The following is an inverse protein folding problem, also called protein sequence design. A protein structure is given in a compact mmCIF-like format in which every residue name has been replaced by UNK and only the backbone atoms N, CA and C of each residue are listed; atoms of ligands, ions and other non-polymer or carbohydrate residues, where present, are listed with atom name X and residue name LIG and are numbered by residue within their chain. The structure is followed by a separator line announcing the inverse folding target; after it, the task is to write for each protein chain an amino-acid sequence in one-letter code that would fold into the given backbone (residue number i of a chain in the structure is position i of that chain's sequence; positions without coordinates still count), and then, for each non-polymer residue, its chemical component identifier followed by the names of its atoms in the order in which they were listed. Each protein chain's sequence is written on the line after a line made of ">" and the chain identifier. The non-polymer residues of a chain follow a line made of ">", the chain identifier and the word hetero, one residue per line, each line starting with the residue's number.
data_IF_029475107957
#
_entry.id   IF_029475107957
#
_cell.length_a   1.000
_cell.length_b   1.000
_cell.length_c   1.000
_cell.angle_alpha   90.00
_cell.angle_beta   90.00
_cell.angle_gamma   90.00
#
_symmetry.space_group_name_H-M   'P 1'
#
loop_
_entity.id
_entity.type
_entity.pdbx_description
1 polymer ?
#
# COMPACT_ATOMS: atom_id res chain seq x y z
N UNK A 1 12.17 11.09 17.43
CA UNK A 1 13.04 10.08 16.81
C UNK A 1 13.52 10.28 15.74
N UNK A 2 13.23 9.00 14.92
CA UNK A 2 14.03 9.28 13.54
C UNK A 2 13.37 8.10 12.87
N UNK A 3 13.27 8.55 11.60
CA UNK A 3 12.67 7.91 9.96
C UNK A 3 13.48 6.93 9.68
N UNK A 4 14.94 7.65 9.62
CA UNK A 4 16.17 6.76 9.05
C UNK A 4 17.20 6.93 9.97
N UNK A 5 17.95 5.96 10.42
CA UNK A 5 19.22 5.40 11.23
C UNK A 5 20.07 4.70 9.99
N UNK A 6 21.53 5.82 9.90
CA UNK A 6 22.82 5.35 9.75
C UNK A 6 23.43 5.22 10.75
N UNK A 7 24.58 3.76 10.16
CA UNK A 7 25.45 3.96 11.24
C UNK A 7 26.92 3.84 10.59
N UNK A 8 27.78 4.10 11.17
CA UNK A 8 29.31 4.71 9.90
C UNK A 8 28.97 5.35 8.71
N UNK A 9 27.91 6.13 8.44
CA UNK A 9 27.84 6.65 6.89
C UNK A 9 27.30 8.24 7.07
N UNK A 10 27.25 9.27 6.82
CA UNK A 10 27.52 10.43 6.52
C UNK A 10 25.63 10.95 6.42
N UNK A 11 25.14 10.31 5.15
CA UNK A 11 24.22 10.24 5.00
C UNK A 11 23.38 9.05 4.54
N UNK A 12 22.60 9.18 5.48
CA UNK A 12 21.34 7.34 5.50
C UNK A 12 20.72 7.91 4.24
N UNK A 13 20.64 7.87 2.81
CA UNK A 13 19.91 7.61 2.18
C UNK A 13 19.76 6.67 1.75
N UNK A 14 18.29 6.19 2.07
CA UNK A 14 17.99 4.51 0.96
C UNK A 14 18.14 4.82 -0.15
N UNK A 15 18.35 3.28 -1.15
CA UNK A 15 18.10 2.55 -2.02
C UNK A 15 16.55 3.30 -2.81
N UNK A 16 16.69 3.00 -3.90
CA UNK A 16 15.21 3.26 -4.50
C UNK A 16 14.09 2.15 -4.17
N UNK A 17 14.15 1.29 -4.06
CA UNK A 17 13.33 -0.13 -3.44
C UNK A 17 13.27 0.35 -2.03
N UNK A 18 13.35 0.92 -1.22
CA UNK A 18 13.23 1.19 0.26
C UNK A 18 12.51 3.03 0.16
N UNK A 19 11.50 3.28 1.08
CA UNK A 19 11.13 4.38 1.30
C UNK A 19 12.38 4.77 2.09
N UNK A 20 12.40 6.51 0.90
CA UNK A 20 13.01 7.74 2.06
C UNK A 20 11.74 8.20 3.55
N UNK A 21 12.26 8.16 4.36
CA UNK A 21 11.03 8.08 5.31
C UNK A 21 11.33 9.73 6.67
N UNK A 22 10.43 9.55 7.28
CA UNK A 22 10.71 10.88 8.11
C UNK A 22 9.19 10.68 9.03
N UNK A 23 10.21 11.31 10.52
CA UNK A 23 9.28 10.93 12.02
C UNK A 23 8.80 12.28 12.49
N UNK A 24 7.74 12.41 13.31
CA UNK A 24 7.57 13.92 13.92
C UNK A 24 7.31 14.87 12.50
N UNK A 25 7.96 15.93 12.72
CA UNK A 25 7.50 17.55 11.97
C UNK A 25 9.08 16.69 11.02
N UNK A 26 9.29 16.11 10.34
CA UNK A 26 10.17 15.64 9.39
C UNK A 26 9.54 15.24 8.01
N UNK A 27 8.82 14.77 8.21
CA UNK A 27 7.53 14.51 7.08
C UNK A 27 6.27 14.69 7.65
N UNK A 28 5.16 14.40 6.36
CA UNK A 28 3.81 15.02 6.55
C UNK A 28 3.12 13.93 5.77
N UNK A 29 2.31 13.17 5.68
CA UNK A 29 1.58 11.88 5.34
C UNK A 29 1.75 10.98 5.93
N UNK A 30 1.55 9.35 5.51
CA UNK A 30 1.50 8.53 6.05
C UNK A 30 2.03 7.64 4.94
N UNK A 31 2.02 7.95 4.04
CA UNK A 31 3.23 6.86 2.67
C UNK A 31 4.28 7.68 2.46
N UNK A 32 5.04 7.59 2.72
CA UNK A 32 6.93 7.93 2.39
C UNK A 32 7.47 7.79 0.43
N UNK A 33 8.09 8.71 0.74
CA UNK A 33 8.44 8.53 -0.73
C UNK A 33 9.31 7.52 -0.98
N UNK A 34 9.44 6.71 -2.48
CA UNK A 34 9.96 5.67 -3.28
C UNK A 34 9.85 4.24 -2.28
N UNK A 35 10.25 2.99 -2.98
CA UNK A 35 9.89 1.98 -2.83
C UNK A 35 8.26 1.33 -3.08
N UNK A 36 8.10 0.72 -2.33
CA UNK A 36 6.40 0.48 -2.47
C UNK A 36 5.49 1.17 -2.09
N UNK A 37 5.48 2.05 -0.86
CA UNK A 37 4.77 2.92 -0.33
C UNK A 37 4.67 4.53 -1.69
N UNK A 38 5.50 4.88 -2.28
CA UNK A 38 5.43 5.40 -3.73
C UNK A 38 4.36 4.82 -4.46
N UNK A 39 4.24 3.41 -4.81
CA UNK A 39 3.54 2.76 -5.33
C UNK A 39 1.63 2.69 -4.94
N UNK A 40 1.90 2.81 -3.05
CA UNK A 40 0.49 2.87 -2.72
C UNK A 40 -0.18 4.40 -3.15
N UNK A 41 1.04 5.09 -3.11
CA UNK A 41 0.48 6.71 -3.09
C UNK A 41 -0.07 6.77 -4.22
N UNK A 42 0.71 6.39 -5.69
CA UNK A 42 -0.26 6.88 -6.92
C UNK A 42 -1.27 5.94 -7.13
N UNK A 43 -1.61 4.60 -6.54
CA UNK A 43 -2.50 3.85 -6.77
C UNK A 43 -3.19 4.04 -5.91
N UNK A 44 -4.40 3.28 -6.28
CA UNK A 44 -5.68 3.01 -5.50
C UNK A 44 -6.11 1.33 -5.13
N UNK A 45 -6.19 1.06 -4.19
CA UNK A 45 -6.35 -0.23 -4.27
C UNK A 45 -7.86 -0.87 -4.27
N UNK A 46 -7.72 -1.64 -4.62
CA UNK A 46 -9.39 -2.31 -5.65
C UNK A 46 -9.64 -3.77 -5.16
N UNK A 47 -10.72 -3.94 -4.59
CA UNK A 47 -11.18 -5.48 -4.02
C UNK A 47 -11.77 -5.56 -5.17
N UNK A 48 -12.00 -6.59 -5.76
CA UNK A 48 -13.20 -7.06 -6.79
C UNK A 48 -13.87 -8.68 -6.47
N UNK A 49 -15.14 -9.11 -6.02
CA UNK A 49 -15.68 -9.76 -5.63
C UNK A 49 -16.72 -10.44 -6.80
N UNK A 50 -16.45 -11.47 -7.65
CA UNK A 50 -17.18 -12.39 -8.72
C UNK A 50 -17.79 -13.46 -8.25
N UNK A 51 -19.35 -13.43 -8.36
CA UNK A 51 -19.67 -14.78 -8.81
C UNK A 51 -20.43 -14.78 -10.17
N UNK A 52 -20.11 -16.02 -10.71
CA UNK A 52 -20.81 -16.45 -11.94
C UNK A 52 -21.63 -17.71 -11.74
N UNK A 53 -22.79 -18.04 -12.36
CA UNK A 53 -24.32 -18.62 -12.26
C UNK A 53 -24.03 -19.26 -13.60
N UNK A 54 -23.94 -20.99 -13.33
CA UNK A 54 -24.92 -21.95 -14.65
C UNK A 54 -26.54 -21.37 -14.77
N UNK A 55 -26.63 -21.85 -15.98
CA UNK A 55 -27.88 -22.13 -15.90
C UNK A 55 -28.63 -22.54 -15.41
N UNK A 56 -29.31 -22.54 -14.02
CA UNK A 56 -30.26 -22.82 -13.23
C UNK A 56 -29.70 -22.79 -11.83
N UNK A 57 -28.85 -21.98 -11.78
CA UNK A 57 -27.76 -22.19 -10.46
C UNK A 57 -28.20 -20.65 -9.69
N UNK A 58 -28.67 -19.90 -9.88
CA UNK A 58 -29.19 -18.54 -9.22
C UNK A 58 -30.36 -18.59 -8.82
N UNK A 59 -31.45 -19.25 -8.61
CA UNK A 59 -32.39 -18.91 -7.56
C UNK A 59 -33.03 -19.27 -6.73
N UNK A 60 -31.87 -18.54 -5.69
CA UNK A 60 -31.89 -18.96 -4.58
C UNK A 60 -32.87 -18.69 -3.46
N UNK A 61 -34.08 -17.88 -4.33
CA UNK A 61 -35.58 -17.52 -3.90
C UNK A 61 -36.76 -17.97 -4.77
N UNK A 62 -36.62 -19.07 -5.20
CA UNK A 62 -37.57 -20.08 -5.58
C UNK A 62 -38.41 -20.73 -4.53
N UNK A 63 -39.54 -19.99 -3.92
CA UNK A 63 -40.76 -20.27 -3.18
C UNK A 63 -41.66 -20.81 -4.27
N UNK A 64 -42.17 -22.06 -3.83
CA UNK A 64 -43.11 -22.46 -4.57
C UNK A 64 -44.46 -21.77 -3.53
#
# INVERSE_FOLDING_TARGET
>A
QAGMVGINVGVPAPLAYFPFSGWDYSFFGDLHVQGKEGVLFYTREKVVTSRWHGIGDGEIWHKD
#
